data_IF_122593449151
#
_entry.id   IF_122593449151
#
_cell.length_a   1.000
_cell.length_b   1.000
_cell.length_c   1.000
_cell.angle_alpha   90.00
_cell.angle_beta   90.00
_cell.angle_gamma   90.00
#
_symmetry.space_group_name_H-M   'P 1'
#
loop_
_entity.id
_entity.type
_entity.pdbx_description
1 polymer ?
#
# COMPACT_ATOMS: atom_id res chain seq x y z
N UNK A 1 0.75 12.35 -15.42
CA UNK A 1 0.47 13.77 -13.98
C UNK A 1 -0.57 13.04 -13.51
N UNK A 2 -0.57 12.23 -12.17
CA UNK A 2 -1.71 12.12 -10.99
C UNK A 2 -2.02 12.64 -10.35
N UNK A 3 -2.78 12.85 -10.21
CA UNK A 3 -4.22 13.98 -9.55
C UNK A 3 -3.18 13.77 -8.26
N UNK A 4 -2.70 15.29 -7.91
CA UNK A 4 -2.12 15.47 -6.71
C UNK A 4 -3.34 15.58 -5.26
N UNK A 5 -3.10 14.22 -4.71
CA UNK A 5 -4.36 14.23 -3.75
C UNK A 5 -4.57 15.14 -2.74
N UNK A 6 -5.37 16.17 -2.10
CA UNK A 6 -5.09 17.18 -1.24
C UNK A 6 -4.61 16.63 0.02
N UNK A 7 -4.41 17.72 0.94
CA UNK A 7 -4.52 17.04 2.07
C UNK A 7 -5.33 16.66 2.97
N UNK A 8 -6.66 17.38 2.94
CA UNK A 8 -7.79 16.66 3.39
C UNK A 8 -7.84 15.04 3.40
N UNK A 9 -7.48 14.81 1.93
CA UNK A 9 -7.55 13.13 1.15
C UNK A 9 -6.62 12.59 2.30
N UNK A 10 -5.55 13.13 2.14
CA UNK A 10 -4.19 12.39 3.10
C UNK A 10 -4.69 11.76 4.40
N UNK A 11 -5.23 12.84 5.06
CA UNK A 11 -5.88 13.33 6.27
C UNK A 11 -6.83 11.89 6.54
N UNK A 12 -7.53 11.56 5.51
CA UNK A 12 -8.88 10.77 5.85
C UNK A 12 -8.39 9.67 5.42
N UNK A 13 -7.08 9.43 4.81
CA UNK A 13 -6.32 8.08 4.57
C UNK A 13 -6.12 7.84 5.66
N UNK A 14 -5.38 8.56 6.35
CA UNK A 14 -4.31 8.45 7.53
C UNK A 14 -5.48 7.90 8.55
N UNK A 15 -6.44 8.73 9.17
CA UNK A 15 -7.52 8.21 10.05
C UNK A 15 -7.42 6.85 9.71
N UNK A 16 -8.04 6.42 8.62
CA UNK A 16 -8.65 5.50 8.23
C UNK A 16 -7.59 4.28 8.25
N UNK A 17 -6.47 4.41 8.02
CA UNK A 17 -5.15 3.58 8.19
C UNK A 17 -4.97 3.58 9.50
N UNK A 18 -5.21 3.94 10.62
CA UNK A 18 -5.14 4.58 11.68
C UNK A 18 -5.39 3.14 12.83
N UNK A 19 -7.06 3.72 12.37
CA UNK A 19 -7.66 3.02 12.79
C UNK A 19 -8.01 1.47 12.34
N UNK A 20 -7.74 1.34 11.20
CA UNK A 20 -7.55 -0.13 11.09
C UNK A 20 -6.57 -1.11 11.51
N UNK A 21 -5.31 -0.15 11.82
CA UNK A 21 -4.01 -0.94 12.33
C UNK A 21 -4.58 -1.17 13.71
N UNK A 22 -5.19 -0.63 14.36
CA UNK A 22 -5.49 -0.29 16.11
C UNK A 22 -6.44 -1.57 16.05
N UNK A 23 -7.38 -2.11 15.25
CA UNK A 23 -8.22 -3.36 14.86
C UNK A 23 -7.72 -4.26 14.55
N UNK A 24 -7.42 -4.02 13.51
CA UNK A 24 -6.52 -5.63 12.74
C UNK A 24 -4.73 -5.94 12.64
N UNK A 25 -4.23 -5.63 14.13
CA UNK A 25 -3.23 -5.60 14.25
C UNK A 25 -1.75 -6.80 13.57
N UNK A 26 -2.31 -8.08 13.86
CA UNK A 26 -1.88 -8.99 13.52
C UNK A 26 -1.81 -9.07 11.29
N UNK A 27 -2.52 -9.11 11.35
CA UNK A 27 -2.83 -8.50 9.60
C UNK A 27 -1.61 -7.10 9.40
N UNK A 28 -1.95 -6.51 10.53
CA UNK A 28 -1.28 -5.56 9.54
C UNK A 28 0.52 -6.21 10.02
N UNK A 29 0.83 -6.18 10.91
CA UNK A 29 2.07 -6.51 11.33
C UNK A 29 2.82 -7.58 9.84
N UNK A 30 1.53 -8.58 9.63
CA UNK A 30 2.29 -9.43 8.51
C UNK A 30 1.80 -8.64 6.60
N UNK A 31 1.16 -7.82 6.64
CA UNK A 31 0.88 -7.05 5.63
C UNK A 31 2.55 -5.84 5.42
N UNK A 32 2.98 -5.39 7.05
CA UNK A 32 4.20 -4.88 6.61
C UNK A 32 5.52 -5.89 6.58
N UNK A 33 5.29 -6.78 6.67
CA UNK A 33 6.64 -7.90 6.64
C UNK A 33 6.06 -8.07 5.11
N UNK A 34 5.43 -8.20 4.49
CA UNK A 34 5.39 -8.13 2.98
C UNK A 34 5.62 -7.07 2.64
N UNK A 35 5.09 -5.50 2.75
CA UNK A 35 5.59 -4.33 2.36
C UNK A 35 7.09 -4.39 2.58
N UNK A 36 7.93 -4.35 3.83
CA UNK A 36 8.91 -4.54 3.64
C UNK A 36 10.01 -5.00 3.38
N UNK A 37 9.72 -6.97 2.38
CA UNK A 37 10.12 -7.72 1.78
C UNK A 37 10.46 -7.29 0.57
N UNK A 38 9.40 -5.77 -0.60
CA UNK A 38 9.37 -5.76 -1.56
C UNK A 38 9.45 -4.72 -1.17
N UNK A 39 10.40 -3.84 -0.63
CA UNK A 39 10.57 -2.07 -0.59
C UNK A 39 12.14 -2.34 -1.26
N UNK A 40 12.09 -1.74 -2.22
CA UNK A 40 13.03 -1.34 -3.58
C UNK A 40 13.83 -0.12 -2.74
N UNK A 41 15.20 0.34 -3.47
CA UNK A 41 16.21 1.28 -3.01
C UNK A 41 15.85 2.48 -4.13
N UNK A 42 14.89 2.43 -4.73
CA UNK A 42 14.31 3.83 -5.43
C UNK A 42 13.46 4.36 -4.35
N UNK A 43 12.34 3.04 -3.72
CA UNK A 43 11.30 4.17 -3.30
C UNK A 43 12.33 4.59 -1.93
N UNK A 44 13.07 4.62 -1.15
CA UNK A 44 13.99 4.66 -0.30
C UNK A 44 14.23 5.88 -0.69
N UNK A 45 15.12 6.41 -1.96
CA UNK A 45 15.43 7.22 -2.40
C UNK A 45 14.54 8.83 -2.80
N UNK A 46 12.78 8.25 -3.45
CA UNK A 46 12.38 9.06 -4.07
C UNK A 46 10.77 8.61 -3.58
N UNK A 47 10.51 8.14 -2.89
CA UNK A 47 9.45 7.83 -1.99
C UNK A 47 8.27 7.13 -2.77
N UNK A 48 8.66 6.66 -4.14
CA UNK A 48 7.96 5.82 -5.31
C UNK A 48 8.60 5.01 -5.52
N UNK A 49 7.56 3.44 -6.01
CA UNK A 49 8.35 2.31 -6.69
C UNK A 49 6.69 1.77 -7.40
N UNK A 50 7.30 1.46 -8.40
CA UNK A 50 6.20 0.26 -9.45
C UNK A 50 6.11 -0.88 -8.78
N UNK A 51 6.95 -1.52 -7.44
CA UNK A 51 6.93 -2.88 -7.28
C UNK A 51 5.51 -2.64 -6.20
N UNK A 52 5.28 -1.67 -5.66
CA UNK A 52 4.49 -1.24 -4.79
C UNK A 52 2.59 -0.89 -5.36
N UNK A 53 2.99 -0.46 -6.75
CA UNK A 53 1.95 -0.32 -7.75
C UNK A 53 1.09 -1.60 -8.11
N UNK A 54 2.52 -2.86 -8.47
CA UNK A 54 2.25 -3.70 -9.05
C UNK A 54 1.47 -5.01 -7.28
N UNK A 55 2.00 -4.69 -6.12
CA UNK A 55 1.45 -5.39 -5.16
C UNK A 55 0.42 -4.95 -5.25
N UNK A 56 0.05 -3.21 -4.78
CA UNK A 56 -1.77 -2.92 -4.54
C UNK A 56 -2.51 -3.66 -5.89
N UNK A 57 -2.43 -3.83 -7.43
CA UNK A 57 -2.92 -4.56 -7.87
C UNK A 57 -3.33 -5.88 -7.54
N UNK A 58 -2.45 -6.31 -6.81
CA UNK A 58 -2.66 -8.28 -7.46
C UNK A 58 -3.40 -7.94 -5.39
N UNK A 59 -3.36 -6.86 -4.56
CA UNK A 59 -4.64 -7.16 -3.59
C UNK A 59 -5.65 -6.27 -3.79
N UNK A 60 -5.80 -5.69 -5.02
CA UNK A 60 -6.95 -5.27 -5.07
C UNK A 60 -7.24 -5.97 -6.29
N UNK A 61 -6.99 -7.27 -6.86
CA UNK A 61 -7.33 -8.21 -7.83
C UNK A 61 -7.40 -7.72 -9.39
N UNK A 62 -6.52 -6.60 -9.62
CA UNK A 62 -6.37 -5.53 -10.73
C UNK A 62 -5.84 -6.55 -12.09
N UNK A 63 -6.27 -7.53 -12.69
CA UNK A 63 -5.30 -7.58 -13.81
C UNK A 63 -4.18 -6.86 -14.49
N UNK A 64 -3.21 -7.31 -14.27
CA UNK A 64 -1.63 -6.70 -14.89
C UNK A 64 -1.45 -7.34 -16.20
N UNK A 65 -2.05 -6.94 -17.07
CA UNK A 65 -1.18 -7.29 -18.80
C UNK A 65 0.26 -6.83 -18.64
N UNK A 66 1.10 -6.57 -18.54
CA UNK A 66 2.15 -5.90 -19.01
C UNK A 66 3.64 -5.99 -17.84
N UNK A 67 3.51 -7.46 -17.01
CA UNK A 67 4.27 -7.51 -16.31
C UNK A 67 5.66 -7.92 -16.43
N UNK A 68 6.82 -6.87 -15.79
CA UNK A 68 8.13 -6.49 -16.49
C UNK A 68 9.25 -8.08 -16.01
N UNK A 69 8.64 -8.14 -14.70
CA UNK A 69 9.47 -9.33 -13.59
C UNK A 69 8.49 -10.08 -13.19
N UNK A 70 8.00 -11.37 -13.97
CA UNK A 70 7.39 -12.26 -13.74
C UNK A 70 7.34 -13.30 -12.31
N UNK A 71 8.99 -13.36 -12.20
CA UNK A 71 8.68 -14.26 -10.81
C UNK A 71 8.78 -13.58 -9.23
N UNK A 72 9.22 -12.36 -9.38
CA UNK A 72 9.05 -11.19 -8.28
C UNK A 72 7.18 -11.08 -8.45
N UNK A 73 6.32 -11.07 -9.28
CA UNK A 73 5.19 -11.12 -9.03
C UNK A 73 4.55 -11.84 -9.20
N UNK A 74 4.76 -13.34 -9.44
CA UNK A 74 4.52 -14.24 -8.93
C UNK A 74 4.71 -14.71 -7.23
N UNK A 75 6.26 -14.46 -6.56
CA UNK A 75 6.66 -13.69 -5.54
C UNK A 75 5.06 -13.43 -4.19
N UNK A 76 4.64 -11.69 -5.08
CA UNK A 76 4.23 -11.19 -4.57
C UNK A 76 2.68 -12.05 -4.38
N UNK A 77 2.17 -12.68 -5.74
CA UNK A 77 0.60 -13.09 -5.68
C UNK A 77 0.57 -14.25 -4.71
N UNK A 78 2.47 -14.98 -4.26
CA UNK A 78 1.98 -16.27 -3.19
C UNK A 78 1.73 -15.27 -1.67
N UNK A 79 2.49 -14.39 -1.39
CA UNK A 79 2.83 -13.96 -0.14
C UNK A 79 1.19 -13.54 -0.25
N UNK A 80 0.38 -12.75 -1.33
CA UNK A 80 -0.53 -11.87 -1.02
C UNK A 80 -1.87 -13.08 -0.82
N UNK A 81 -1.85 -14.19 -1.19
CA UNK A 81 -2.68 -15.12 -1.40
C UNK A 81 -2.93 -16.00 0.09
N UNK A 82 -1.47 -16.10 0.23
CA UNK A 82 -1.11 -16.42 2.13
C UNK A 82 -2.09 -15.63 3.10
N UNK A 83 -1.25 -14.34 3.34
CA UNK A 83 -2.45 -13.05 3.93
C UNK A 83 -3.90 -13.31 3.87
N UNK A 84 -4.29 -13.16 2.37
CA UNK A 84 -5.86 -13.24 2.39
C UNK A 84 -6.41 -14.59 2.61
N UNK A 85 -5.35 -15.56 2.67
CA UNK A 85 -6.33 -17.27 3.20
C UNK A 85 -6.17 -17.13 4.69
N UNK A 86 -5.15 -16.39 5.18
CA UNK A 86 -4.98 -16.27 6.77
C UNK A 86 -5.87 -15.42 7.73
N UNK A 87 -6.34 -14.36 6.75
CA UNK A 87 -7.17 -13.37 7.07
C UNK A 87 -8.17 -12.73 6.12
N UNK A 88 -9.09 -13.51 6.43
CA UNK A 88 -10.23 -13.27 4.69
C UNK A 88 -10.51 -11.97 4.98
N UNK A 89 -11.26 -12.00 6.47
CA UNK A 89 -12.18 -10.58 6.74
C UNK A 89 -11.30 -9.86 6.33
N UNK A 90 -10.70 -9.05 7.18
CA UNK A 90 -9.05 -8.47 7.40
C UNK A 90 -8.81 -7.61 6.02
N UNK A 91 -8.18 -8.85 5.28
CA UNK A 91 -7.82 -8.04 3.89
C UNK A 91 -9.07 -8.30 2.88
N UNK A 92 -10.30 -8.24 3.17
CA UNK A 92 -11.48 -8.09 2.48
C UNK A 92 -11.52 -6.08 2.63
N UNK A 93 -11.76 -5.93 4.48
CA UNK A 93 -11.46 -4.60 4.85
C UNK A 93 -10.35 -3.61 4.56
N UNK A 94 -9.72 -4.09 4.29
CA UNK A 94 -8.33 -3.46 3.78
C UNK A 94 -8.50 -3.08 2.37
N UNK A 95 -8.82 -4.19 1.44
CA UNK A 95 -9.38 -3.82 -0.35
C UNK A 95 -10.11 -2.92 -0.28
N UNK A 96 -10.93 -2.73 0.79
CA UNK A 96 -12.18 -1.42 0.59
C UNK A 96 -11.49 -0.17 0.78
N UNK A 97 -10.82 -0.49 2.42
CA UNK A 97 -9.93 0.66 2.74
C UNK A 97 -9.11 1.32 1.47
N UNK A 98 -8.21 0.59 0.95
CA UNK A 98 -7.35 1.35 -0.24
C UNK A 98 -8.46 2.01 -1.47
N UNK A 99 -9.53 0.70 -1.60
CA UNK A 99 -10.18 1.55 -3.42
C UNK A 99 -11.01 2.60 -2.53
N UNK A 100 -11.48 3.27 -1.30
CA UNK A 100 -11.81 4.14 -0.74
C UNK A 100 -11.34 5.35 -0.10
N UNK A 101 -9.41 5.32 -0.45
CA UNK A 101 -8.67 6.27 -0.48
C UNK A 101 -7.84 6.42 -1.57
N UNK A 102 -7.83 7.08 -2.76
CA UNK A 102 -7.25 8.18 -4.10
C UNK A 102 -6.13 8.27 -3.25
N UNK A 103 -5.24 7.79 -2.60
CA UNK A 103 -4.13 9.12 -2.15
C UNK A 103 -3.11 7.91 -3.06
N UNK A 104 -3.20 7.38 -3.99
CA UNK A 104 -2.12 6.28 -4.50
C UNK A 104 -1.38 5.90 -3.67
N UNK A 105 -0.64 4.13 -4.15
CA UNK A 105 -0.58 3.33 -3.54
C UNK A 105 0.87 3.79 -2.99
N UNK A 106 1.63 4.34 -3.55
CA UNK A 106 2.83 4.80 -2.28
C UNK A 106 2.61 5.91 -0.97
N UNK A 107 1.67 6.36 -1.38
CA UNK A 107 1.12 7.14 0.00
C UNK A 107 0.64 6.46 0.86
N UNK A 108 0.34 5.17 0.41
CA UNK A 108 -0.52 4.18 1.31
C UNK A 108 0.55 3.58 2.18
N UNK A 109 1.59 3.15 1.30
CA UNK A 109 2.77 2.17 2.17
C UNK A 109 3.53 3.65 3.12
N UNK A 110 3.54 4.56 2.65
CA UNK A 110 4.50 5.78 3.26
C UNK A 110 3.45 5.70 5.03
N UNK A 111 2.10 5.55 4.52
CA UNK A 111 0.87 5.99 5.89
C UNK A 111 1.34 4.32 6.74
N UNK A 112 0.95 3.27 6.35
CA UNK A 112 1.02 2.17 6.83
C UNK A 112 2.75 1.79 7.25
N UNK A 113 3.60 2.40 6.88
CA UNK A 113 5.48 2.43 7.41
C UNK A 113 5.54 3.33 8.33
N UNK A 114 4.52 4.30 8.61
CA UNK A 114 4.46 5.40 9.69
C UNK A 114 4.65 6.94 9.56
N UNK A 115 4.96 7.37 7.98
CA UNK A 115 5.23 8.50 7.87
C UNK A 115 3.84 9.31 8.08
N UNK A 116 3.56 10.64 8.40
CA UNK A 116 2.64 11.60 8.97
C UNK A 116 2.34 12.13 7.50
N UNK A 117 0.63 12.15 7.82
CA UNK A 117 0.08 12.66 6.63
C UNK A 117 0.83 14.23 6.06
N UNK A 118 1.59 15.02 7.19
CA UNK A 118 2.03 16.43 7.00
C UNK A 118 3.62 15.86 6.11
N UNK A 119 4.47 14.88 6.53
CA UNK A 119 5.12 14.70 5.57
C UNK A 119 5.23 14.21 4.36
N UNK A 120 4.22 13.67 4.04
CA UNK A 120 3.37 13.47 2.54
C UNK A 120 2.87 14.29 1.68
N UNK A 121 2.81 15.19 2.24
CA UNK A 121 2.17 17.01 1.74
C UNK A 121 3.15 17.64 1.10
N UNK A 122 4.80 17.87 2.29
CA UNK A 122 5.69 18.63 2.93
C UNK A 122 6.45 18.11 1.23
N UNK A 123 6.49 16.53 0.77
CA UNK A 123 7.21 15.83 0.04
C UNK A 123 6.97 17.06 -1.65
N UNK A 124 5.54 17.42 -1.76
CA UNK A 124 5.47 17.91 -2.85
C UNK A 124 5.99 19.52 -3.38
N UNK A 125 7.32 19.64 -2.80
CA UNK A 125 8.14 20.77 -2.86
C UNK A 125 9.20 20.45 -3.30
N UNK A 126 9.25 20.01 -4.47
CA UNK A 126 10.79 20.19 -4.89
C UNK A 126 10.29 20.02 -6.94
#
# INVERSE_FOLDING_TARGET
MGAVSSFSQVLVANMSILNFKLRHKNFMNELIEIIQKYKDNYFIYTKFSLIYRDLFRIILERVHLGIRYKELYNEMQRDVRDLKRKYYSEFLEFQELVRNNDIGYNNIVRLILGESASDLCNDKII
#
